data_IF_860634750588
#
_entry.id   IF_860634750588
#
_cell.length_a   1.000
_cell.length_b   1.000
_cell.length_c   1.000
_cell.angle_alpha   90.00
_cell.angle_beta   90.00
_cell.angle_gamma   90.00
#
_symmetry.space_group_name_H-M   'P 1'
#
loop_
_entity.id
_entity.type
_entity.pdbx_description
1 polymer ?
#
# COMPACT_ATOMS: atom_id res chain seq x y z
N UNK A 1 6.20 -0.36 20.37
CA UNK A 1 6.79 -0.33 19.38
C UNK A 1 5.77 0.81 18.69
N UNK A 2 6.80 1.95 18.02
CA UNK A 2 5.78 2.82 17.17
C UNK A 2 4.93 2.28 16.28
N UNK A 3 3.60 2.58 16.31
CA UNK A 3 3.04 2.37 14.74
C UNK A 3 3.68 2.32 13.47
N UNK A 4 3.53 1.50 12.96
CA UNK A 4 3.76 1.44 11.27
C UNK A 4 2.70 1.02 10.49
N UNK A 5 2.57 1.53 9.26
CA UNK A 5 1.76 1.72 7.83
C UNK A 5 2.35 1.87 6.99
N UNK A 6 2.44 0.57 5.87
CA UNK A 6 2.79 0.23 4.82
C UNK A 6 2.00 0.77 4.10
N UNK A 7 2.36 1.17 2.67
CA UNK A 7 1.63 1.81 1.69
C UNK A 7 2.54 1.00 0.84
N UNK A 8 1.53 0.67 -0.41
CA UNK A 8 1.85 -0.45 -1.43
C UNK A 8 1.03 -0.15 -2.91
N UNK A 9 2.02 0.19 -4.10
CA UNK A 9 1.40 0.23 -5.42
C UNK A 9 0.78 -0.93 -5.81
N UNK A 10 -0.01 -1.67 -6.52
CA UNK A 10 -0.29 -2.70 -7.41
C UNK A 10 -1.07 -2.27 -8.25
N UNK A 11 -1.10 -3.16 -9.97
CA UNK A 11 -1.58 -3.32 -10.76
C UNK A 11 -1.73 -5.02 -11.48
N UNK A 12 -3.11 -5.37 -11.95
CA UNK A 12 -3.34 -6.33 -12.75
C UNK A 12 -2.30 -6.10 -13.82
N UNK A 13 -1.59 -7.79 -13.71
CA UNK A 13 -0.66 -7.40 -15.13
C UNK A 13 -0.51 -8.79 -15.26
N UNK A 14 -0.88 -9.33 -16.45
CA UNK A 14 -1.52 -10.26 -17.26
C UNK A 14 -2.57 -11.39 -16.29
N UNK A 15 -3.41 -10.78 -15.62
CA UNK A 15 -4.57 -11.47 -15.44
C UNK A 15 -4.56 -11.60 -13.68
N UNK A 16 -2.89 -10.98 -13.09
CA UNK A 16 -2.72 -11.34 -11.54
C UNK A 16 -2.33 -9.91 -11.03
N UNK A 17 -2.85 -9.25 -10.01
CA UNK A 17 -2.49 -8.32 -9.34
C UNK A 17 -0.86 -8.28 -8.88
N UNK A 18 0.00 -7.62 -9.28
CA UNK A 18 1.34 -7.39 -8.74
C UNK A 18 1.65 -6.46 -7.99
N UNK A 19 2.86 -6.16 -7.08
CA UNK A 19 3.21 -5.49 -6.76
C UNK A 19 4.16 -4.08 -7.29
N UNK A 20 4.14 -3.09 -7.60
CA UNK A 20 5.35 -2.64 -8.32
C UNK A 20 6.12 -1.14 -7.28
N UNK A 21 5.63 -0.86 -5.66
CA UNK A 21 6.17 -0.52 -5.03
C UNK A 21 6.01 -0.77 -4.00
N UNK A 22 6.62 -0.63 -2.72
CA UNK A 22 6.61 -0.65 -1.31
C UNK A 22 7.32 -0.13 -0.48
N UNK A 23 6.30 0.70 0.49
CA UNK A 23 7.43 1.34 1.81
C UNK A 23 6.49 1.14 2.88
N UNK A 24 7.21 1.38 4.03
CA UNK A 24 6.59 2.21 5.52
C UNK A 24 7.41 3.10 6.11
N UNK A 25 6.90 3.69 6.63
CA UNK A 25 6.68 4.96 7.55
C UNK A 25 6.89 4.68 9.13
N UNK A 26 7.85 4.56 10.04
CA UNK A 26 7.60 4.45 11.22
C UNK A 26 6.89 6.02 12.05
N UNK A 27 5.23 5.54 12.05
CA UNK A 27 4.76 6.98 12.50
C UNK A 27 4.79 7.18 14.22
N UNK A 28 4.80 8.36 14.64
CA UNK A 28 4.43 8.81 15.96
C UNK A 28 3.09 8.37 16.10
N UNK A 29 2.23 8.62 15.96
CA UNK A 29 0.90 8.52 15.49
C UNK A 29 -0.18 8.21 14.49
N UNK A 30 -1.33 7.41 14.54
CA UNK A 30 -2.14 6.86 13.72
C UNK A 30 -2.25 7.87 12.73
N UNK A 31 -2.67 9.22 12.96
CA UNK A 31 -3.24 10.68 12.37
C UNK A 31 -2.38 11.43 11.17
N UNK A 32 -0.81 10.96 11.81
CA UNK A 32 0.43 11.10 10.44
C UNK A 32 0.37 9.97 9.59
N UNK A 33 0.06 9.02 9.97
CA UNK A 33 -0.42 8.15 8.58
C UNK A 33 -1.59 8.21 7.58
N UNK A 34 -2.36 8.78 8.38
CA UNK A 34 -3.42 9.09 7.50
C UNK A 34 -3.15 10.81 6.52
N UNK A 35 -2.15 11.05 7.30
CA UNK A 35 -2.18 12.71 6.80
C UNK A 35 -1.27 12.38 5.42
N UNK A 36 -0.12 11.48 5.52
CA UNK A 36 0.77 10.46 4.39
C UNK A 36 -0.45 9.79 2.98
N UNK A 37 -1.53 9.57 3.65
CA UNK A 37 -2.30 8.67 2.75
C UNK A 37 -2.69 9.61 1.60
N UNK A 38 -3.30 10.76 2.34
CA UNK A 38 -3.46 12.28 1.67
C UNK A 38 -3.11 13.08 1.15
N UNK A 39 -2.10 13.08 1.54
CA UNK A 39 -0.72 13.49 0.63
C UNK A 39 -0.63 12.88 -0.47
N UNK A 40 -0.59 11.56 -0.98
CA UNK A 40 -0.64 10.39 -1.66
C UNK A 40 -1.65 10.78 -2.74
N UNK A 41 -2.92 10.54 -2.03
CA UNK A 41 -4.13 11.04 -2.76
C UNK A 41 -4.44 12.66 -3.74
N UNK A 42 -4.27 13.32 -3.22
CA UNK A 42 -4.03 15.01 -3.37
C UNK A 42 -2.83 15.15 -4.40
N UNK A 43 -1.80 14.63 -3.56
CA UNK A 43 -0.30 15.16 -4.54
C UNK A 43 0.17 14.21 -5.75
N UNK A 44 -0.42 13.00 -5.88
CA UNK A 44 -0.08 12.09 -6.70
C UNK A 44 -1.30 11.37 -7.81
N UNK A 45 -2.18 11.18 -7.25
CA UNK A 45 -3.55 10.27 -7.45
C UNK A 45 -4.40 11.78 -8.20
N UNK A 46 -4.68 12.56 -7.47
CA UNK A 46 -5.78 14.02 -8.11
C UNK A 46 -4.54 14.80 -9.41
N UNK A 47 -3.70 14.73 -9.27
CA UNK A 47 -2.87 15.38 -10.74
C UNK A 47 -2.69 14.56 -12.22
N UNK A 48 -3.75 14.31 -12.92
CA UNK A 48 -3.56 13.67 -14.48
C UNK A 48 -1.84 13.79 -15.09
N UNK A 49 -0.78 14.08 -14.66
CA UNK A 49 0.35 14.43 -15.27
C UNK A 49 0.92 13.31 -14.60
N UNK A 50 0.96 13.25 -13.06
CA UNK A 50 1.47 12.64 -12.36
C UNK A 50 0.87 11.14 -11.73
N UNK A 51 -0.88 11.23 -12.29
CA UNK A 51 -1.28 10.29 -12.53
C UNK A 51 -0.62 9.15 -13.99
N UNK A 52 -0.47 9.75 -15.04
CA UNK A 52 -0.11 9.32 -16.36
C UNK A 52 1.60 8.77 -15.70
N UNK A 53 2.45 9.18 -14.74
CA UNK A 53 3.45 8.73 -14.50
C UNK A 53 3.63 7.66 -13.65
N UNK A 54 2.37 6.98 -12.98
CA UNK A 54 2.02 5.66 -12.23
C UNK A 54 2.46 4.63 -13.59
N UNK A 55 1.72 4.99 -14.41
CA UNK A 55 1.44 3.97 -15.58
C UNK A 55 2.65 4.01 -16.74
N UNK A 56 3.48 4.91 -16.84
CA UNK A 56 4.44 4.74 -17.53
C UNK A 56 5.04 3.50 -17.40
N UNK A 57 5.28 2.82 -16.30
CA UNK A 57 5.49 0.89 -16.23
C UNK A 57 5.09 -0.29 -16.42
N UNK A 58 3.67 0.49 -16.43
CA UNK A 58 2.76 -0.70 -16.68
C UNK A 58 3.32 -1.37 -17.92
N UNK A 59 3.64 -0.91 -19.34
CA UNK A 59 3.76 -1.56 -20.46
C UNK A 59 5.22 -2.45 -20.27
N UNK A 60 6.11 -2.30 -19.51
CA UNK A 60 7.31 -2.33 -19.55
C UNK A 60 7.34 -4.05 -18.07
N UNK A 61 6.48 -3.54 -17.43
CA UNK A 61 5.75 -4.65 -16.33
C UNK A 61 5.02 -5.73 -16.90
N UNK A 62 4.00 -5.67 -18.03
CA UNK A 62 3.44 -6.79 -19.08
C UNK A 62 4.29 -7.62 -19.80
N UNK A 63 6.05 -7.24 -19.50
CA UNK A 63 6.68 -8.03 -20.66
C UNK A 63 7.70 -8.52 -20.01
N UNK A 64 7.64 -8.44 -18.53
CA UNK A 64 8.50 -9.25 -17.47
C UNK A 64 7.98 -10.70 -17.42
N UNK A 65 8.98 -11.85 -17.56
CA UNK A 65 8.53 -13.17 -17.35
C UNK A 65 8.20 -13.60 -16.01
N UNK A 66 7.23 -14.35 -15.82
CA UNK A 66 6.26 -14.83 -15.28
C UNK A 66 7.28 -15.25 -13.69
N UNK A 67 8.77 -15.98 -14.10
CA UNK A 67 9.72 -16.34 -13.19
C UNK A 67 10.51 -14.87 -11.97
N UNK A 68 10.25 -13.44 -12.60
CA UNK A 68 10.49 -12.53 -12.01
C UNK A 68 9.45 -12.58 -11.05
N UNK A 69 8.10 -12.94 -11.47
CA UNK A 69 7.22 -12.04 -10.44
C UNK A 69 7.04 -13.43 -9.48
N UNK A 70 7.19 -14.89 -9.88
CA UNK A 70 6.87 -15.50 -8.54
C UNK A 70 8.19 -15.86 -8.03
N UNK A 71 9.11 -15.18 -8.04
CA UNK A 71 10.39 -15.46 -7.07
C UNK A 71 10.05 -14.72 -6.02
N UNK A 72 10.81 -15.44 -4.97
CA UNK A 72 10.63 -14.74 -3.43
C UNK A 72 11.03 -13.52 -2.98
N UNK A 73 10.36 -12.42 -2.32
CA UNK A 73 10.96 -11.64 -2.08
C UNK A 73 12.32 -11.58 -0.95
N UNK A 74 13.59 -10.80 -1.88
CA UNK A 74 14.86 -10.61 -1.01
C UNK A 74 14.51 -9.25 -0.32
N UNK A 75 14.63 -9.85 1.20
CA UNK A 75 14.18 -8.81 2.05
C UNK A 75 15.86 -7.85 2.22
N UNK A 76 16.69 -8.08 1.76
CA UNK A 76 18.26 -8.05 1.52
C UNK A 76 18.50 -6.64 0.28
N UNK A 77 17.56 -6.99 -0.74
CA UNK A 77 17.32 -6.41 -1.93
C UNK A 77 15.48 -5.56 -2.09
N UNK A 78 16.51 -3.81 -1.76
CA UNK A 78 15.45 -3.10 -1.86
C UNK A 78 15.54 -2.25 -3.40
N UNK A 79 16.05 -2.71 -4.29
CA UNK A 79 16.32 -1.87 -5.42
C UNK A 79 14.93 -1.96 -6.16
N UNK A 80 14.39 -0.83 -6.05
CA UNK A 80 13.20 -1.00 -7.40
C UNK A 80 13.59 -1.33 -8.98
N UNK A 81 12.13 -2.66 -9.19
CA UNK A 81 12.40 -2.83 -10.54
C UNK A 81 11.44 -1.80 -11.20
N UNK A 82 10.61 -0.81 -10.58
CA UNK A 82 9.89 0.45 -10.67
C UNK A 82 9.95 1.58 -9.90
N UNK A 83 11.08 1.94 -10.47
CA UNK A 83 11.26 3.32 -9.83
C UNK A 83 10.88 4.49 -10.10
N UNK A 84 10.09 4.79 -11.16
CA UNK A 84 8.92 6.30 -11.12
C UNK A 84 8.20 5.72 -9.95
N UNK A 85 7.16 4.54 -9.76
CA UNK A 85 6.11 3.95 -8.87
C UNK A 85 6.65 4.37 -7.54
N UNK A 86 7.81 3.72 -7.43
CA UNK A 86 8.62 3.56 -5.78
C UNK A 86 9.08 5.35 -5.47
N UNK A 87 9.78 5.96 -6.14
CA UNK A 87 9.86 7.70 -6.30
C UNK A 87 8.23 8.32 -6.42
N UNK A 88 7.33 8.27 -6.88
CA UNK A 88 5.81 9.11 -5.93
C UNK A 88 5.69 8.30 -4.85
N UNK A 89 5.90 6.96 -4.57
CA UNK A 89 5.23 6.77 -3.25
C UNK A 89 6.10 7.45 -2.55
N UNK A 90 7.83 7.13 -2.52
CA UNK A 90 8.55 8.19 -1.31
C UNK A 90 8.26 9.35 -1.25
N UNK A 91 8.11 10.13 -2.64
CA UNK A 91 7.78 11.00 -2.34
C UNK A 91 6.80 11.90 -1.68
N UNK A 92 6.08 10.92 -1.77
CA UNK A 92 4.48 11.57 -1.13
C UNK A 92 4.49 10.88 0.52
N UNK A 93 5.11 10.21 0.97
CA UNK A 93 5.50 10.10 2.10
C UNK A 93 5.92 10.64 2.85
N UNK A 94 7.48 10.72 2.34
CA UNK A 94 8.67 11.39 3.07
C UNK A 94 8.34 12.61 2.86
N UNK A 95 8.01 13.41 2.20
CA UNK A 95 7.87 15.14 2.32
C UNK A 95 5.86 15.57 2.72
N UNK A 96 6.25 16.13 3.38
CA UNK A 96 5.17 17.16 3.64
C UNK A 96 5.36 18.87 3.04
N UNK A 97 4.47 19.11 2.24
CA UNK A 97 4.82 20.57 1.57
C UNK A 97 4.43 21.58 2.49
N UNK A 98 2.78 21.25 3.49
CA UNK A 98 2.16 22.00 4.34
C UNK A 98 3.70 22.85 5.40
N UNK A 99 4.52 21.32 5.81
CA UNK A 99 5.49 21.78 6.66
C UNK A 99 7.20 22.38 6.14
N UNK A 100 7.12 22.14 5.18
CA UNK A 100 8.11 21.46 4.33
C UNK A 100 9.38 20.30 5.14
N UNK A 101 8.88 19.50 5.31
CA UNK A 101 9.63 18.40 6.50
C UNK A 101 9.60 17.56 5.58
N UNK A 102 11.03 16.63 5.96
CA UNK A 102 11.50 15.45 5.33
C UNK A 102 11.27 14.26 5.94
N UNK A 103 10.62 13.44 6.17
CA UNK A 103 11.10 11.74 6.90
C UNK A 103 11.91 10.59 6.42
N UNK A 104 11.78 9.88 7.27
CA UNK A 104 12.79 8.60 6.73
C UNK A 104 11.72 7.89 6.21
N UNK A 105 12.08 7.05 5.06
CA UNK A 105 10.97 5.62 4.70
C UNK A 105 12.33 4.51 4.27
N UNK A 106 11.24 3.63 4.78
CA UNK A 106 12.53 2.08 4.91
C UNK A 106 11.37 1.70 3.19
N UNK A 107 12.06 1.21 1.99
CA UNK A 107 11.80 0.56 1.09
C UNK A 107 11.53 -1.25 1.58
N UNK A 108 10.45 -1.59 1.05
CA UNK A 108 10.18 -3.10 0.96
C UNK A 108 10.58 -3.50 -0.55
N UNK A 109 10.96 -4.97 -0.61
CA UNK A 109 11.08 -5.84 -1.81
C UNK A 109 9.74 -5.49 -2.68
N UNK A 110 9.93 -4.81 -4.33
CA UNK A 110 8.73 -4.50 -4.82
C UNK A 110 7.74 -5.53 -5.16
N UNK A 111 8.10 -7.09 -5.12
CA UNK A 111 7.41 -7.74 -5.33
C UNK A 111 7.05 -8.40 -4.16
N UNK A 112 6.93 -7.78 -3.25
CA UNK A 112 6.62 -8.41 -1.64
C UNK A 112 5.19 -8.61 -1.65
N UNK A 113 4.01 -9.74 -1.01
CA UNK A 113 3.28 -10.00 -0.76
C UNK A 113 2.76 -9.28 0.00
N UNK A 114 1.42 -8.03 -0.17
CA UNK A 114 0.07 -7.27 -0.11
C UNK A 114 -0.78 -7.84 1.72
N UNK A 115 -0.19 -9.02 1.76
CA UNK A 115 -1.20 -9.76 2.86
C UNK A 115 -0.69 -9.43 4.34
N UNK A 116 -1.70 -10.12 5.46
CA UNK A 116 -1.05 -9.79 6.73
C UNK A 116 0.12 -10.55 7.44
N UNK A 117 0.12 -11.35 7.17
CA UNK A 117 1.36 -12.62 7.91
C UNK A 117 2.71 -12.08 7.01
N UNK A 118 3.02 -11.09 5.80
CA UNK A 118 3.81 -10.34 5.56
C UNK A 118 4.46 -8.88 6.27
N UNK A 119 3.01 -8.35 6.34
CA UNK A 119 2.86 -7.08 7.20
C UNK A 119 2.71 -7.14 8.44
N UNK A 120 3.82 -6.69 9.28
CA UNK A 120 3.97 -6.92 10.48
C UNK A 120 3.75 -5.25 10.74
N UNK A 121 2.51 -4.69 10.14
CA UNK A 121 1.98 -3.17 10.87
C UNK A 121 1.18 -3.85 11.66
N UNK A 122 1.07 -2.78 12.69
CA UNK A 122 -0.34 -2.55 13.66
C UNK A 122 -1.32 -1.45 13.04
N UNK A 123 -0.97 -1.08 12.45
CA UNK A 123 -2.10 0.05 11.87
C UNK A 123 -2.83 -0.45 11.01
N UNK A 124 -2.47 -0.94 10.05
CA UNK A 124 -2.87 -1.30 8.46
C UNK A 124 -1.98 -1.33 7.21
N UNK A 125 -2.44 -0.93 5.88
CA UNK A 125 -1.65 -0.66 5.07
C UNK A 125 -2.72 -0.05 4.29
N UNK A 126 -1.98 0.94 3.30
CA UNK A 126 -2.77 2.07 2.52
C UNK A 126 -2.32 0.56 0.84
N UNK A 127 -3.42 0.50 -0.15
CA UNK A 127 -3.05 0.36 -1.19
C UNK A 127 -3.75 0.55 -2.66
N UNK A 128 -2.67 1.35 -2.75
CA UNK A 128 -2.94 1.78 -4.35
C UNK A 128 -3.11 0.83 -5.63
N UNK A 129 -3.89 1.05 -6.08
CA UNK A 129 -3.93 0.48 -7.74
C UNK A 129 -3.92 0.73 -8.88
N UNK A 130 -3.35 0.85 -9.78
CA UNK A 130 -3.28 1.76 -10.79
C UNK A 130 -3.58 0.61 -12.04
N UNK A 131 -4.14 -0.17 -11.75
CA UNK A 131 -4.79 -1.18 -13.14
C UNK A 131 -5.55 -0.70 -14.29
N UNK A 132 -6.30 0.39 -13.87
CA UNK A 132 -6.52 1.05 -14.87
C UNK A 132 -6.13 2.85 -15.04
N UNK A 133 -5.31 3.24 -16.25
CA UNK A 133 -5.41 4.52 -16.49
C UNK A 133 -5.60 5.26 -16.41
N UNK A 134 -7.08 5.15 -16.49
CA UNK A 134 -7.95 7.13 -16.00
C UNK A 134 -8.02 7.12 -14.82
N UNK A 135 -8.04 5.77 -13.99
CA UNK A 135 -8.63 6.19 -12.64
C UNK A 135 -7.74 5.19 -11.30
N UNK A 136 -6.76 5.84 -11.38
CA UNK A 136 -5.97 5.15 -9.92
C UNK A 136 -6.85 4.99 -8.63
N UNK A 137 -7.04 4.13 -8.55
CA UNK A 137 -7.77 3.37 -7.05
C UNK A 137 -7.04 3.53 -5.95
N UNK A 138 -7.44 3.40 -4.21
CA UNK A 138 -7.06 3.16 -3.29
C UNK A 138 -7.77 2.41 -2.53
N UNK A 139 -7.15 1.88 -1.43
CA UNK A 139 -8.09 1.47 -0.41
C UNK A 139 -6.99 1.74 0.95
N UNK A 140 -8.00 1.89 1.79
CA UNK A 140 -7.10 1.74 3.00
C UNK A 140 -7.49 0.32 3.92
N UNK A 141 -6.59 -0.86 4.28
CA UNK A 141 -6.73 -1.93 5.14
C UNK A 141 -6.38 -1.87 6.16
N UNK A 142 -7.44 -2.04 7.14
CA UNK A 142 -6.89 -2.05 8.78
C UNK A 142 -6.73 -3.15 9.33
N UNK A 143 -6.07 -3.76 9.72
CA UNK A 143 -6.25 -4.95 9.96
C UNK A 143 -6.64 -5.32 11.33
N UNK A 144 -7.84 -5.89 11.32
CA UNK A 144 -8.20 -6.41 12.78
C UNK A 144 -7.23 -7.20 13.47
N UNK A 145 -6.30 -6.30 13.81
CA UNK A 145 -5.46 -6.68 15.24
C UNK A 145 -6.66 -7.37 16.18
N UNK A 146 -7.11 -8.11 16.53
CA UNK A 146 -7.52 -8.30 17.65
C UNK A 146 -6.42 -8.13 19.02
N UNK A 147 -7.36 -6.90 19.81
CA UNK A 147 -6.38 -6.48 20.99
C UNK A 147 -8.13 -7.80 21.65
N UNK A 148 -7.62 -8.95 21.62
CA UNK A 148 -7.43 -10.22 22.60
C UNK A 148 -7.62 -9.46 23.99
N UNK A 149 -7.52 -8.40 24.17
CA UNK A 149 -8.35 -8.42 25.89
C UNK A 149 -9.00 -9.45 26.24
N UNK A 150 -8.27 -11.00 27.00
CA UNK A 150 -9.00 -11.67 27.45
C UNK A 150 -9.76 -10.72 28.34
N UNK A 151 -11.45 -10.12 28.05
CA UNK A 151 -12.15 -9.70 29.09
C UNK A 151 -13.37 -10.67 28.46
N UNK A 152 -13.43 -12.08 29.16
CA UNK A 152 -14.22 -12.88 29.13
C UNK A 152 -15.63 -12.11 29.50
N UNK A 153 -16.57 -11.78 28.09
CA UNK A 153 -17.97 -12.01 28.52
C UNK A 153 -18.24 -10.68 27.11
N UNK A 154 -18.78 -11.65 26.11
CA UNK A 154 -19.87 -11.37 25.02
C UNK A 154 -20.45 -12.56 24.85
N UNK A 155 -22.02 -12.48 23.79
CA UNK A 155 -22.33 -13.76 23.66
C UNK A 155 -22.08 -14.27 22.35
N UNK A 156 -22.15 -15.60 22.13
CA UNK A 156 -21.72 -16.33 20.78
C UNK A 156 -22.37 -15.80 19.48
N UNK A 157 -22.77 -14.78 19.03
CA UNK A 157 -23.55 -14.65 17.62
C UNK A 157 -22.79 -13.64 17.41
N UNK A 158 -21.49 -12.93 17.32
CA UNK A 158 -20.74 -12.26 16.68
C UNK A 158 -19.45 -12.97 15.73
N UNK A 159 -19.53 -14.22 16.23
CA UNK A 159 -18.46 -15.03 15.17
C UNK A 159 -18.59 -14.89 13.71
N UNK A 160 -20.42 -15.50 13.75
CA UNK A 160 -20.19 -15.81 12.19
C UNK A 160 -20.17 -14.56 11.45
N UNK A 161 -20.12 -13.17 12.01
CA UNK A 161 -19.71 -12.43 10.63
C UNK A 161 -18.28 -11.93 9.96
N UNK A 162 -17.76 -12.85 10.36
CA UNK A 162 -15.95 -13.00 10.60
C UNK A 162 -15.67 -13.66 9.27
N UNK A 163 -16.59 -13.97 8.21
CA UNK A 163 -15.94 -14.27 6.68
C UNK A 163 -16.91 -13.75 5.70
N UNK A 164 -17.36 -12.02 6.03
CA UNK A 164 -17.57 -11.61 4.63
C UNK A 164 -15.91 -11.26 3.94
N UNK A 165 -15.99 -12.03 2.69
CA UNK A 165 -15.23 -11.79 1.45
C UNK A 165 -15.29 -10.14 1.31
N UNK A 166 -14.25 -9.36 1.75
CA UNK A 166 -13.55 -7.85 1.46
C UNK A 166 -14.09 -7.91 -0.11
N UNK A 167 -15.46 -7.33 -0.16
CA UNK A 167 -15.78 -6.59 -1.65
C UNK A 167 -14.73 -5.41 -1.45
N UNK A 168 -14.17 -5.19 -2.59
CA UNK A 168 -13.45 -3.86 -2.75
C UNK A 168 -14.51 -3.08 -3.28
N UNK A 169 -15.67 -2.36 -2.64
CA UNK A 169 -16.53 -1.48 -2.84
C UNK A 169 -15.68 0.31 -2.98
N UNK A 170 -15.16 0.81 -4.62
CA UNK A 170 -14.42 2.45 -4.27
C UNK A 170 -15.79 3.13 -3.34
N UNK A 171 -15.02 3.72 -2.60
CA UNK A 171 -15.53 5.18 -2.18
C UNK A 171 -15.16 6.30 -3.21
N UNK A 172 -16.37 6.12 -4.31
CA UNK A 172 -16.86 7.39 -5.05
C UNK A 172 -17.41 8.11 -4.08
N UNK A 173 -16.84 9.67 -4.35
CA UNK A 173 -17.46 10.78 -4.36
C UNK A 173 -17.65 11.20 -5.49
#
# INVERSE_FOLDING_TARGET
MAPKHSMFVIAEINGKYRGFAACYHGWSCPADAVEACMGVFNNVLQDARKRHTLLLELPRAATLPSEIWEASANWDDTTPEFPFNTTCLMTAIGLSLDTGSVTSIHLFPWNMSYNETTINDNEGATIIDISNPDFACYCFVIWNVGHDSDSDDTPSDTRQLRKQQLSLVPLTG
#
